data_IF_180881140508
#
_entry.id   IF_180881140508
#
_cell.length_a   1.000
_cell.length_b   1.000
_cell.length_c   1.000
_cell.angle_alpha   90.00
_cell.angle_beta   90.00
_cell.angle_gamma   90.00
#
_symmetry.space_group_name_H-M   'P 1'
#
loop_
_entity.id
_entity.type
_entity.pdbx_description
1 polymer ?
#
# COMPACT_ATOMS: atom_id res chain seq x y z
N UNK A 1 -6.74 -3.42 1.20
CA UNK A 1 -6.95 -2.10 1.01
C UNK A 1 -5.79 -2.11 -0.12
N UNK A 2 -5.56 -1.95 -1.55
CA UNK A 2 -4.60 -1.81 -2.27
C UNK A 2 -4.44 -0.23 -2.91
N UNK A 3 -3.27 0.18 -3.04
CA UNK A 3 -3.26 1.35 -3.87
C UNK A 3 -1.39 1.26 -4.13
N UNK A 4 -1.67 2.44 -5.32
CA UNK A 4 -0.26 2.89 -6.17
C UNK A 4 0.52 3.66 -5.00
N UNK A 5 1.69 3.50 -5.01
CA UNK A 5 2.19 5.07 -4.57
C UNK A 5 3.41 5.26 -5.28
N UNK A 6 3.49 6.34 -5.63
CA UNK A 6 5.14 6.77 -6.69
C UNK A 6 6.38 6.32 -6.45
N UNK A 7 6.90 5.70 -7.51
CA UNK A 7 8.21 5.68 -7.64
C UNK A 7 8.77 5.99 -8.80
N UNK A 8 10.15 6.34 -8.60
CA UNK A 8 11.07 6.72 -9.14
C UNK A 8 11.49 6.27 -10.38
N UNK A 9 11.36 4.68 -10.41
CA UNK A 9 11.93 3.74 -11.03
C UNK A 9 10.67 3.43 -11.89
N UNK A 10 9.67 2.82 -11.38
CA UNK A 10 8.74 2.23 -12.03
C UNK A 10 7.04 3.10 -12.60
N UNK A 11 7.22 4.53 -11.99
CA UNK A 11 6.47 4.88 -12.06
C UNK A 11 5.24 5.14 -10.77
N UNK A 12 4.68 4.01 -10.29
CA UNK A 12 3.75 3.54 -9.45
C UNK A 12 4.70 2.02 -8.86
N UNK A 13 4.17 1.88 -7.84
CA UNK A 13 4.48 0.62 -6.81
C UNK A 13 2.83 0.35 -6.14
N UNK A 14 3.23 -1.03 -5.77
CA UNK A 14 1.70 -1.57 -5.47
C UNK A 14 2.43 -1.33 -4.18
N UNK A 15 1.12 -1.00 -3.20
CA UNK A 15 1.08 -0.60 -1.54
C UNK A 15 -0.15 -1.78 -0.81
N UNK A 16 0.11 -2.48 -0.64
CA UNK A 16 -1.32 -3.08 0.37
C UNK A 16 -1.54 -2.46 1.83
N UNK A 17 -2.57 -2.36 2.51
CA UNK A 17 -2.99 -1.74 3.68
C UNK A 17 -3.64 -2.67 4.35
N UNK A 18 -3.14 -3.22 5.67
CA UNK A 18 -3.67 -4.78 6.02
C UNK A 18 -4.54 -4.54 7.48
N UNK A 19 -5.54 -4.39 7.67
CA UNK A 19 -5.99 -4.82 8.62
C UNK A 19 -6.19 -5.97 9.42
N UNK A 20 -5.73 -6.34 10.07
CA UNK A 20 -5.68 -8.20 10.78
C UNK A 20 -6.98 -8.13 11.61
N UNK A 21 -7.51 -8.88 11.55
CA UNK A 21 -8.39 -10.03 12.28
C UNK A 21 -7.90 -9.74 13.97
N UNK A 22 -8.81 -9.44 15.36
CA UNK A 22 -8.60 -9.87 16.36
C UNK A 22 -7.80 -10.93 16.96
N UNK A 23 -6.54 -11.07 17.26
CA UNK A 23 -5.64 -11.88 17.75
C UNK A 23 -4.84 -12.79 16.89
N UNK A 24 -5.11 -12.28 15.48
CA UNK A 24 -4.02 -12.63 14.15
C UNK A 24 -3.04 -11.62 14.20
N UNK A 25 -1.86 -12.19 13.61
CA UNK A 25 -1.01 -11.89 13.38
C UNK A 25 0.04 -12.19 12.12
N UNK A 26 0.43 -11.42 11.39
CA UNK A 26 1.13 -11.88 10.08
C UNK A 26 2.20 -10.78 9.91
N UNK A 27 3.55 -11.12 8.72
CA UNK A 27 4.20 -10.15 8.43
C UNK A 27 3.78 -9.56 7.21
N UNK A 28 4.29 -8.86 6.50
CA UNK A 28 4.41 -8.45 5.19
C UNK A 28 5.55 -9.35 4.14
N UNK A 29 6.38 -9.89 4.56
CA UNK A 29 7.02 -10.96 4.11
C UNK A 29 6.15 -12.54 4.16
N UNK A 30 5.62 -12.24 5.04
CA UNK A 30 4.55 -14.05 5.07
C UNK A 30 3.74 -13.64 3.96
N UNK A 31 3.18 -12.59 4.01
CA UNK A 31 1.87 -12.08 2.71
C UNK A 31 1.94 -12.33 1.49
N UNK A 32 3.36 -11.49 1.25
CA UNK A 32 4.62 -11.55 -0.23
C UNK A 32 4.81 -13.09 -0.19
N UNK A 33 5.35 -13.78 0.77
CA UNK A 33 5.25 -15.67 0.26
C UNK A 33 4.20 -16.05 -0.03
N UNK A 34 3.34 -16.16 0.39
CA UNK A 34 2.01 -16.57 0.27
C UNK A 34 1.94 -16.09 -1.07
N UNK A 35 1.62 -14.79 -1.48
CA UNK A 35 1.50 -14.39 -2.96
C UNK A 35 2.22 -15.11 -4.19
N UNK A 36 3.19 -15.64 -3.28
CA UNK A 36 4.11 -15.90 -4.52
C UNK A 36 3.72 -17.34 -5.28
N UNK A 37 3.35 -17.28 -6.58
CA UNK A 37 2.90 -18.34 -7.38
C UNK A 37 1.41 -18.65 -7.26
N UNK A 38 0.94 -17.92 -6.81
CA UNK A 38 -0.93 -17.18 -6.58
C UNK A 38 -1.22 -16.48 -7.56
N UNK A 39 -0.37 -15.62 -7.44
CA UNK A 39 -0.97 -14.12 -8.38
C UNK A 39 1.09 -13.87 -9.52
N UNK A 40 0.47 -13.09 -10.40
CA UNK A 40 1.75 -12.80 -10.64
C UNK A 40 2.97 -11.60 -9.97
N UNK A 41 4.16 -12.29 -10.21
CA UNK A 41 5.35 -11.15 -9.34
C UNK A 41 4.56 -9.44 -9.25
N UNK A 42 4.59 -9.22 -10.40
CA UNK A 42 4.08 -7.47 -10.75
C UNK A 42 2.88 -6.88 -9.52
N UNK A 43 2.10 -7.81 -9.68
CA UNK A 43 0.81 -7.79 -8.69
C UNK A 43 1.23 -8.08 -6.58
N UNK A 44 2.48 -8.29 -6.62
CA UNK A 44 2.80 -8.68 -5.28
C UNK A 44 2.94 -7.37 -4.67
N UNK A 45 2.73 -6.87 -3.76
CA UNK A 45 2.75 -5.17 -3.06
C UNK A 45 4.25 -5.08 -2.73
N UNK A 46 4.55 -4.10 -3.18
CA UNK A 46 6.51 -3.73 -2.23
C UNK A 46 6.38 -3.14 -1.29
N UNK A 47 5.11 -2.62 -0.79
CA UNK A 47 5.06 -1.68 0.43
C UNK A 47 4.02 -2.18 1.42
N UNK A 48 4.18 -3.13 2.68
CA UNK A 48 2.80 -3.13 3.36
C UNK A 48 2.88 -2.72 4.76
N UNK A 49 1.76 -2.00 4.78
CA UNK A 49 1.03 -1.12 6.17
C UNK A 49 0.22 -1.76 6.93
N UNK A 50 0.43 -2.18 8.13
CA UNK A 50 -0.85 -2.75 8.68
C UNK A 50 -1.25 -1.37 9.99
N UNK A 51 -2.76 -1.76 10.02
CA UNK A 51 -3.27 -0.36 10.15
C UNK A 51 -5.08 -1.20 10.98
N UNK A 52 -5.09 -0.52 12.24
CA UNK A 52 -6.07 -0.81 13.04
C UNK A 52 -7.66 -0.60 12.66
N UNK A 53 -7.67 0.59 11.53
CA UNK A 53 -8.52 1.67 10.90
C UNK A 53 -7.81 2.15 9.63
N UNK A 54 -8.70 2.12 8.74
CA UNK A 54 -8.70 2.35 7.41
C UNK A 54 -9.56 4.11 7.70
N UNK A 55 -8.54 5.11 6.91
CA UNK A 55 -9.04 6.79 6.97
C UNK A 55 -10.56 6.12 6.31
N UNK A 56 -11.27 6.62 6.71
CA UNK A 56 -12.97 6.76 6.08
C UNK A 56 -13.81 8.17 5.94
N UNK A 57 -14.91 8.48 5.07
CA UNK A 57 -16.10 8.91 4.92
C UNK A 57 -16.64 8.93 5.98
N UNK A 58 -17.43 10.00 6.63
CA UNK A 58 -18.45 9.64 7.29
C UNK A 58 -19.48 8.99 7.27
N UNK A 59 -19.97 8.55 5.70
CA UNK A 59 -20.57 7.50 5.54
C UNK A 59 -19.89 5.98 5.19
N UNK A 60 -18.82 5.97 5.69
CA UNK A 60 -17.61 4.62 5.66
C UNK A 60 -17.34 4.40 4.73
N UNK A 61 -17.21 5.13 3.66
CA UNK A 61 -16.14 5.25 2.12
C UNK A 61 -14.79 4.94 2.65
N UNK A 62 -14.15 4.14 1.86
CA UNK A 62 -12.70 4.26 2.55
C UNK A 62 -11.87 5.46 1.57
N UNK A 63 -10.72 6.33 1.92
CA UNK A 63 -10.30 7.03 1.40
C UNK A 63 -9.05 7.09 0.88
N UNK A 64 -9.36 6.44 0.00
CA UNK A 64 -7.78 5.97 -0.35
C UNK A 64 -6.93 7.11 -0.99
N UNK A 65 -7.32 8.44 -1.34
CA UNK A 65 -6.03 9.79 -1.44
C UNK A 65 -5.32 9.98 -0.11
N UNK A 66 -6.14 9.70 0.72
CA UNK A 66 -5.50 9.89 2.02
C UNK A 66 -4.22 8.54 2.69
N UNK A 67 -4.73 7.77 2.12
CA UNK A 67 -3.70 6.28 2.43
C UNK A 67 -2.62 6.80 1.47
N UNK A 68 -2.67 7.10 -0.12
CA UNK A 68 -2.02 7.33 -0.45
C UNK A 68 -1.01 8.23 0.09
N UNK A 69 -1.52 9.93 0.16
CA UNK A 69 -0.85 10.80 1.08
C UNK A 69 0.16 10.52 1.88
N UNK A 70 -1.05 9.66 3.41
CA UNK A 70 -0.06 9.26 4.10
C UNK A 70 1.15 8.55 4.19
N UNK A 71 1.21 7.30 3.09
CA UNK A 71 1.91 6.12 2.69
C UNK A 71 3.44 7.30 2.06
N UNK A 72 2.82 8.29 1.07
CA UNK A 72 4.20 9.16 0.13
C UNK A 72 4.83 9.26 1.89
N UNK A 73 4.16 10.09 2.52
CA UNK A 73 5.12 11.04 3.09
C UNK A 73 5.61 9.74 4.56
N UNK A 74 5.56 8.76 4.99
CA UNK A 74 5.80 7.87 5.52
C UNK A 74 7.27 7.07 4.62
N UNK A 75 6.83 6.95 4.08
CA UNK A 75 8.12 6.17 3.00
C UNK A 75 8.91 7.12 2.15
N UNK A 76 9.16 8.87 2.55
CA UNK A 76 9.66 9.66 1.93
C UNK A 76 9.44 9.46 0.38
N UNK A 77 8.19 9.42 -0.08
CA UNK A 77 8.44 9.22 -1.72
C UNK A 77 7.85 10.43 -2.38
N UNK A 78 7.86 11.63 -1.59
CA UNK A 78 7.73 13.16 -1.99
C UNK A 78 8.49 13.91 -3.56
N UNK A 79 9.96 12.97 -3.06
CA UNK A 79 10.54 13.32 -4.39
C UNK A 79 10.05 12.74 -5.46
N UNK A 80 10.04 11.43 -5.64
CA UNK A 80 8.97 10.32 -6.65
C UNK A 80 7.90 11.55 -7.37
N UNK A 81 6.94 11.51 -6.07
CA UNK A 81 5.62 11.93 -6.45
C UNK A 81 5.55 13.57 -7.13
N UNK A 82 6.92 14.33 -7.40
CA UNK A 82 6.93 15.29 -8.23
C UNK A 82 7.69 15.62 -9.64
N UNK A 83 7.97 14.16 -9.70
CA UNK A 83 8.68 13.61 -11.36
C UNK A 83 7.53 13.81 -12.36
N UNK A 84 7.73 14.26 -13.16
CA UNK A 84 6.38 14.39 -14.10
C UNK A 84 6.73 12.93 -14.70
N UNK A 85 5.99 12.07 -14.63
CA UNK A 85 6.42 10.55 -15.70
C UNK A 85 5.29 11.05 -16.52
N UNK A 86 5.63 10.73 -17.93
CA UNK A 86 5.81 11.42 -19.35
C UNK A 86 4.57 11.16 -20.04
#
# INVERSE_FOLDING_TARGET
QVIGVPSEKYGEEVMAWVKLREGATSSGEELGAWCKGKIATYKIPRHWKFVDSFPMTVTGKIQKFKMREESVEELGLAKAAGVRTA
#
